data_IF_896963983426
#
_entry.id   IF_896963983426
#
_cell.length_a   1.000
_cell.length_b   1.000
_cell.length_c   1.000
_cell.angle_alpha   90.00
_cell.angle_beta   90.00
_cell.angle_gamma   90.00
#
_symmetry.space_group_name_H-M   'P 1'
#
loop_
_entity.id
_entity.type
_entity.pdbx_description
1 polymer ?
#
# COMPACT_ATOMS: atom_id res chain seq x y z
N UNK A 1 -20.84 -2.04 -16.09
CA UNK A 1 -19.77 -2.38 -16.66
C UNK A 1 -19.00 -3.86 -15.39
N UNK A 2 -18.95 -4.93 -15.19
CA UNK A 2 -18.25 -5.64 -14.51
C UNK A 2 -16.86 -5.24 -14.25
N UNK A 3 -16.49 -5.79 -13.06
CA UNK A 3 -14.78 -5.24 -12.63
C UNK A 3 -14.55 -6.40 -11.95
N UNK A 4 -13.04 -6.96 -12.03
CA UNK A 4 -12.48 -7.52 -11.21
C UNK A 4 -11.50 -6.78 -10.42
N UNK A 5 -11.26 -7.07 -9.03
CA UNK A 5 -10.13 -6.52 -8.22
C UNK A 5 -9.40 -7.36 -7.40
N UNK A 6 -7.82 -7.30 -7.77
CA UNK A 6 -7.03 -8.05 -7.26
C UNK A 6 -6.46 -7.30 -6.11
N UNK A 7 -6.33 -7.60 -4.88
CA UNK A 7 -5.69 -7.09 -3.86
C UNK A 7 -4.49 -7.91 -2.84
N UNK A 8 -2.93 -7.61 -3.75
CA UNK A 8 -1.33 -8.18 -3.39
C UNK A 8 -1.75 -7.75 -1.66
N UNK A 9 -1.19 -8.62 -1.02
CA UNK A 9 -1.19 -8.37 0.96
C UNK A 9 0.30 -9.04 1.01
N UNK A 10 1.55 -8.13 1.07
CA UNK A 10 2.73 -8.70 1.73
C UNK A 10 3.01 -9.05 2.97
N UNK A 11 3.00 -9.86 3.56
CA UNK A 11 3.29 -10.76 5.02
C UNK A 11 3.51 -9.62 5.99
N UNK A 12 3.03 -9.79 7.22
CA UNK A 12 3.66 -8.66 7.94
C UNK A 12 5.11 -8.89 8.83
N UNK A 13 5.66 -8.46 9.82
CA UNK A 13 6.66 -8.65 10.23
C UNK A 13 7.28 -9.59 10.89
N UNK A 14 7.64 -10.83 10.14
CA UNK A 14 8.07 -12.16 10.80
C UNK A 14 9.37 -12.30 11.37
N UNK A 15 9.70 -13.49 12.54
CA UNK A 15 10.69 -13.72 13.43
C UNK A 15 11.53 -13.69 12.38
N UNK A 16 12.92 -13.42 12.59
CA UNK A 16 14.18 -13.55 11.66
C UNK A 16 14.78 -14.67 11.69
N UNK A 17 15.13 -15.30 9.77
CA UNK A 17 15.48 -16.67 9.92
C UNK A 17 16.48 -17.38 10.59
N UNK A 18 16.42 -18.29 11.42
CA UNK A 18 17.21 -19.13 12.25
C UNK A 18 17.64 -20.51 11.60
N UNK A 19 18.71 -20.86 11.98
CA UNK A 19 19.08 -22.80 11.56
C UNK A 19 17.97 -23.69 12.11
N UNK A 20 17.54 -23.03 13.06
CA UNK A 20 16.22 -23.80 14.10
C UNK A 20 15.07 -23.88 13.56
N UNK A 21 14.31 -23.06 12.75
CA UNK A 21 13.22 -23.20 12.42
C UNK A 21 13.00 -22.85 10.63
N UNK A 22 11.92 -24.12 10.57
CA UNK A 22 11.81 -23.85 9.04
C UNK A 22 11.57 -22.52 8.67
N UNK A 23 11.68 -21.83 7.23
CA UNK A 23 11.30 -20.82 6.92
C UNK A 23 9.58 -21.00 6.73
N UNK A 24 8.91 -21.59 6.21
CA UNK A 24 7.44 -21.56 5.88
C UNK A 24 7.03 -21.90 7.76
N UNK A 25 7.71 -22.41 8.45
CA UNK A 25 6.85 -21.76 10.14
C UNK A 25 7.63 -20.60 10.86
N UNK A 26 8.32 -19.47 10.36
CA UNK A 26 8.37 -18.44 11.05
C UNK A 26 7.11 -17.50 11.26
N UNK A 27 6.50 -16.85 12.17
CA UNK A 27 5.39 -16.62 12.69
C UNK A 27 5.81 -15.07 12.88
N UNK A 28 4.71 -14.44 12.87
CA UNK A 28 4.67 -12.90 12.71
C UNK A 28 5.23 -12.30 14.28
N UNK A 29 6.09 -11.58 14.72
CA UNK A 29 6.61 -11.12 15.95
C UNK A 29 5.30 -10.24 16.07
N UNK A 30 4.87 -9.68 17.04
CA UNK A 30 4.21 -8.48 18.13
C UNK A 30 4.30 -7.27 17.16
N UNK A 31 4.91 -6.96 16.89
CA UNK A 31 5.05 -5.29 15.76
C UNK A 31 4.41 -6.03 14.68
N UNK A 32 4.50 -6.98 14.01
CA UNK A 32 3.60 -7.66 12.11
C UNK A 32 2.58 -7.76 12.44
N UNK A 33 2.10 -8.19 13.99
CA UNK A 33 0.63 -8.38 14.17
C UNK A 33 -0.13 -7.34 14.28
N UNK A 34 0.72 -6.20 14.73
CA UNK A 34 0.33 -4.80 15.02
C UNK A 34 -0.11 -4.27 14.02
N UNK A 35 1.07 -4.32 13.21
CA UNK A 35 1.05 -3.63 11.66
C UNK A 35 -0.24 -3.93 10.84
N UNK A 36 -0.03 -5.50 10.84
CA UNK A 36 -1.10 -5.92 9.50
C UNK A 36 -2.45 -5.44 9.88
N UNK A 37 -2.57 -5.51 11.75
CA UNK A 37 -4.19 -4.93 12.33
C UNK A 37 -4.09 -3.79 11.78
N UNK A 38 -3.70 -3.25 12.35
CA UNK A 38 -3.40 -0.96 11.72
C UNK A 38 -3.64 -1.40 10.18
N UNK A 39 -3.09 -2.07 9.28
CA UNK A 39 -3.60 -2.05 7.52
C UNK A 39 -4.77 -2.69 7.40
N UNK A 40 -5.02 -3.60 8.31
CA UNK A 40 -6.16 -4.19 7.57
C UNK A 40 -8.00 -3.29 8.32
N UNK A 41 -7.28 -2.49 9.33
CA UNK A 41 -8.57 -1.52 9.64
C UNK A 41 -8.50 -0.38 8.83
N UNK A 42 -7.37 0.25 7.98
CA UNK A 42 -7.62 0.83 7.61
C UNK A 42 -8.42 0.62 6.08
N UNK A 43 -7.90 -0.70 5.61
CA UNK A 43 -8.50 -1.08 4.50
C UNK A 43 -10.28 -1.56 4.70
N UNK A 44 -10.50 -1.95 5.83
CA UNK A 44 -11.96 -1.97 6.16
C UNK A 44 -12.76 -1.02 6.16
N UNK A 45 -11.88 0.35 6.14
CA UNK A 45 -12.65 1.71 6.27
C UNK A 45 -13.31 1.93 4.97
N UNK A 46 -12.82 1.67 3.57
CA UNK A 46 -12.94 1.63 2.45
C UNK A 46 -14.20 0.87 1.74
N UNK A 47 -14.66 0.16 2.84
CA UNK A 47 -16.17 -0.37 2.76
C UNK A 47 -15.82 -1.64 1.36
N UNK A 48 -15.31 -2.55 1.14
CA UNK A 48 -14.59 -3.24 0.13
C UNK A 48 -15.29 -4.82 0.66
N UNK A 49 -16.14 -5.36 -0.29
CA UNK A 49 -16.90 -6.85 -0.31
C UNK A 49 -15.72 -7.60 -1.00
N UNK A 50 -15.04 -8.48 0.20
CA UNK A 50 -14.20 -9.41 -0.27
C UNK A 50 -14.88 -10.60 -0.28
N UNK A 51 -14.83 -11.56 -1.85
CA UNK A 51 -15.49 -12.33 -2.49
C UNK A 51 -14.55 -13.83 -1.52
N UNK A 52 -13.15 -13.69 -1.40
CA UNK A 52 -12.41 -14.75 -1.28
C UNK A 52 -10.53 -14.17 -0.42
N UNK A 53 -10.55 -14.72 -0.06
CA UNK A 53 -9.09 -14.54 0.65
C UNK A 53 -8.44 -16.13 0.25
N UNK A 54 -6.88 -15.74 -0.31
CA UNK A 54 -6.02 -16.33 -1.02
C UNK A 54 -4.39 -16.70 -0.27
N UNK A 55 -4.26 -17.66 0.51
CA UNK A 55 -2.62 -17.02 1.19
C UNK A 55 -2.12 -18.81 0.76
N UNK A 56 -0.48 -17.64 1.00
CA UNK A 56 0.80 -18.49 1.21
C UNK A 56 0.04 -19.72 2.07
N UNK A 57 0.81 -20.75 2.64
CA UNK A 57 0.95 -21.42 3.62
C UNK A 57 1.77 -21.43 4.76
N UNK A 58 3.16 -20.51 3.89
CA UNK A 58 3.82 -20.10 5.04
C UNK A 58 2.85 -19.07 6.59
N UNK A 59 3.83 -19.59 7.71
CA UNK A 59 3.02 -19.02 8.63
C UNK A 59 2.62 -17.24 8.78
N UNK A 60 3.50 -17.09 8.80
CA UNK A 60 3.50 -15.26 8.70
C UNK A 60 2.60 -15.11 7.53
N UNK A 61 2.25 -15.63 5.96
CA UNK A 61 1.71 -15.30 5.47
C UNK A 61 -0.10 -15.29 6.01
N UNK A 62 -0.60 -16.76 6.17
CA UNK A 62 -1.42 -16.99 6.70
C UNK A 62 -2.08 -16.11 8.22
N UNK A 63 -1.24 -15.76 9.06
CA UNK A 63 -1.15 -14.98 10.42
C UNK A 63 -1.50 -14.01 9.95
N UNK A 64 -1.12 -13.21 8.65
CA UNK A 64 -1.62 -11.97 7.87
C UNK A 64 -3.16 -12.20 7.58
N UNK A 65 -3.31 -13.21 7.04
CA UNK A 65 -4.22 -13.40 6.57
C UNK A 65 -5.51 -13.61 7.11
N UNK A 66 -5.24 -14.46 8.62
CA UNK A 66 -6.18 -14.02 9.97
C UNK A 66 -6.49 -12.87 10.52
N UNK A 67 -5.45 -12.17 10.63
CA UNK A 67 -5.23 -10.67 11.11
C UNK A 67 -6.72 -9.93 10.51
N UNK A 68 -6.29 -10.41 8.52
CA UNK A 68 -7.44 -9.52 7.96
C UNK A 68 -8.92 -10.09 7.74
N UNK A 69 -8.89 -11.64 7.55
CA UNK A 69 -10.31 -12.38 7.59
C UNK A 69 -11.18 -11.65 9.21
N UNK A 70 -10.49 -11.76 10.47
CA UNK A 70 -10.93 -11.17 11.20
C UNK A 70 -11.35 -10.07 11.30
N UNK A 71 -10.76 -8.48 10.73
CA UNK A 71 -11.20 -7.36 10.82
C UNK A 71 -12.38 -6.98 9.33
N UNK A 72 -12.21 -7.81 8.47
CA UNK A 72 -13.31 -7.99 7.35
C UNK A 72 -14.31 -8.98 8.03
N UNK A 73 -14.86 -9.38 8.97
CA UNK A 73 -15.15 -10.68 9.43
C UNK A 73 -15.57 -11.49 8.49
N UNK A 74 -14.46 -11.54 7.42
CA UNK A 74 -14.63 -12.52 6.61
C UNK A 74 -13.86 -13.98 7.24
N UNK A 75 -15.26 -15.76 7.35
CA UNK A 75 -14.64 -16.62 8.10
C UNK A 75 -13.56 -17.17 7.06
N UNK A 76 -12.81 -17.94 8.76
CA UNK A 76 -11.19 -18.12 8.62
C UNK A 76 -11.38 -19.26 8.24
N UNK A 77 -12.23 -20.10 7.96
CA UNK A 77 -11.91 -21.59 7.21
C UNK A 77 -12.29 -21.63 6.07
N UNK A 78 -12.55 -20.33 5.35
CA UNK A 78 -13.01 -20.08 3.97
C UNK A 78 -11.56 -19.14 3.47
N UNK A 79 -10.75 -19.80 4.12
CA UNK A 79 -9.57 -18.93 3.63
C UNK A 79 -8.72 -20.39 2.54
N UNK A 80 -8.86 -19.99 1.08
CA UNK A 80 -7.90 -20.62 0.19
C UNK A 80 -6.55 -20.84 0.66
N UNK A 81 -5.63 -22.30 0.73
CA UNK A 81 -4.19 -22.16 0.78
C UNK A 81 -3.99 -22.11 -0.74
N UNK A 82 -2.77 -21.57 -1.30
CA UNK A 82 -2.12 -21.88 -2.25
C UNK A 82 -1.10 -22.15 -2.16
N UNK A 83 -0.54 -23.29 -2.46
CA UNK A 83 0.93 -23.49 -1.82
C UNK A 83 1.82 -23.09 -3.19
N UNK A 84 1.58 -22.81 -4.29
CA UNK A 84 2.65 -21.91 -4.92
C UNK A 84 3.38 -20.89 -4.95
N UNK A 85 2.35 -19.92 -4.13
CA UNK A 85 2.83 -18.71 -3.49
C UNK A 85 4.23 -19.16 -2.46
N UNK A 86 4.30 -20.17 -1.73
CA UNK A 86 5.47 -20.32 -1.31
C UNK A 86 6.63 -21.13 -1.89
N UNK A 87 6.45 -21.75 -2.77
CA UNK A 87 7.37 -22.31 -4.04
C UNK A 87 8.23 -21.60 -4.94
N UNK A 88 8.43 -20.20 -4.82
CA UNK A 88 9.55 -19.56 -5.63
C UNK A 88 8.82 -19.24 -7.00
N UNK A 89 7.28 -18.74 -6.98
CA UNK A 89 7.01 -19.06 -8.12
C UNK A 89 7.19 -17.89 -9.08
N UNK A 90 6.95 -18.31 -10.65
CA UNK A 90 7.36 -17.81 -11.66
C UNK A 90 6.45 -16.71 -12.21
N UNK A 91 6.42 -15.48 -13.00
CA UNK A 91 5.73 -15.51 -13.48
C UNK A 91 4.25 -15.55 -13.96
N UNK A 92 4.27 -16.69 -14.73
CA UNK A 92 3.52 -17.52 -15.26
C UNK A 92 2.54 -18.40 -14.08
N UNK A 93 3.14 -18.89 -13.19
CA UNK A 93 2.43 -19.30 -11.89
C UNK A 93 1.26 -18.21 -11.19
N UNK A 94 2.37 -17.37 -10.89
CA UNK A 94 1.42 -16.01 -10.43
C UNK A 94 0.16 -15.72 -10.97
N UNK A 95 0.37 -15.50 -12.82
CA UNK A 95 -0.46 -15.46 -13.59
C UNK A 95 -1.80 -16.21 -13.81
N UNK A 96 -1.36 -17.47 -13.80
CA UNK A 96 -2.00 -18.81 -13.67
C UNK A 96 -3.07 -18.69 -12.53
N UNK A 97 -2.48 -18.03 -11.48
CA UNK A 97 -3.63 -18.57 -10.15
C UNK A 97 -4.49 -17.01 -10.04
N UNK A 98 -4.17 -16.36 -10.63
CA UNK A 98 -5.11 -14.97 -11.83
C UNK A 98 -6.34 -15.65 -12.39
N UNK A 99 -5.92 -16.05 -13.45
CA UNK A 99 -6.62 -16.51 -14.46
C UNK A 99 -7.71 -17.59 -13.80
N UNK A 100 -7.47 -18.55 -13.11
CA UNK A 100 -7.93 -20.02 -12.91
C UNK A 100 -9.15 -19.26 -11.87
N UNK A 101 -8.99 -17.96 -11.39
CA UNK A 101 -10.15 -17.85 -10.12
C UNK A 101 -11.57 -18.07 -10.66
N UNK A 102 -12.58 -18.28 -10.37
CA UNK A 102 -14.12 -18.19 -10.29
C UNK A 102 -14.68 -16.30 -10.80
N UNK A 103 -14.84 -16.48 -11.99
CA UNK A 103 -15.89 -15.47 -12.42
C UNK A 103 -16.62 -15.03 -11.35
N UNK A 104 -16.94 -16.11 -10.67
CA UNK A 104 -18.35 -15.33 -9.88
C UNK A 104 -17.73 -14.09 -8.74
N UNK A 105 -16.47 -14.47 -8.38
CA UNK A 105 -16.08 -13.42 -7.69
C UNK A 105 -15.61 -12.26 -8.17
N UNK A 106 -15.83 -11.21 -7.81
CA UNK A 106 -15.38 -9.70 -8.06
C UNK A 106 -13.97 -9.46 -7.71
N UNK A 107 -13.67 -9.92 -6.10
CA UNK A 107 -12.45 -9.09 -5.09
C UNK A 107 -12.40 -10.23 -4.86
N UNK A 108 -10.82 -10.14 -4.75
CA UNK A 108 -9.78 -11.09 -4.53
C UNK A 108 -8.76 -10.28 -3.50
N UNK A 109 -8.24 -11.37 -2.42
CA UNK A 109 -7.27 -10.41 -1.95
C UNK A 109 -6.02 -11.83 -1.42
N UNK A 110 -5.13 -12.26 -1.94
CA UNK A 110 -3.90 -12.93 -2.20
C UNK A 110 -3.09 -12.18 -0.63
N UNK A 111 -2.23 -13.29 0.10
CA UNK A 111 -1.30 -13.00 0.85
C UNK A 111 -0.06 -13.90 0.82
N UNK A 112 1.23 -13.07 0.53
CA UNK A 112 2.14 -13.56 0.04
C UNK A 112 3.45 -13.33 0.03
N UNK A 113 4.38 -12.97 -0.56
CA UNK A 113 5.67 -12.20 -0.59
C UNK A 113 6.50 -11.74 -1.34
N UNK A 114 7.55 -11.13 -1.27
CA UNK A 114 7.76 -10.38 -2.34
C UNK A 114 9.47 -11.32 -2.45
N UNK A 115 9.87 -11.56 -3.83
CA UNK A 115 9.61 -10.02 -4.64
C UNK A 115 8.37 -10.35 -5.71
N UNK A 116 7.92 -11.84 -5.66
CA UNK A 116 6.63 -12.18 -6.62
C UNK A 116 5.44 -11.73 -6.32
N UNK A 117 5.04 -10.65 -5.81
CA UNK A 117 4.04 -9.46 -5.18
C UNK A 117 4.50 -8.18 -6.17
N UNK A 118 5.33 -7.98 -5.99
CA UNK A 118 6.12 -6.66 -6.88
C UNK A 118 5.90 -7.01 -8.01
N UNK A 119 7.11 -8.11 -8.57
CA UNK A 119 7.13 -8.54 -9.66
C UNK A 119 5.26 -8.61 -10.98
N UNK A 120 4.36 -9.44 -10.40
CA UNK A 120 3.30 -9.54 -10.55
C UNK A 120 2.81 -7.82 -10.59
N UNK A 121 2.90 -7.09 -9.40
CA UNK A 121 2.48 -5.80 -9.60
C UNK A 121 2.92 -5.28 -10.61
N UNK A 122 3.54 -5.00 -11.00
CA UNK A 122 4.74 -4.12 -11.94
C UNK A 122 4.33 -4.84 -13.64
N UNK A 123 4.07 -6.02 -13.35
CA UNK A 123 3.31 -6.82 -14.66
C UNK A 123 1.71 -6.74 -14.60
N UNK A 124 1.34 -6.22 -13.95
CA UNK A 124 -0.47 -5.81 -14.11
C UNK A 124 -0.60 -4.43 -14.25
N UNK A 125 -0.20 -3.29 -13.38
CA UNK A 125 0.14 -1.91 -13.40
C UNK A 125 0.76 -1.45 -14.29
N UNK A 126 0.91 -0.78 -15.38
CA UNK A 126 1.63 -0.09 -15.69
C UNK A 126 2.53 1.28 -15.46
N UNK A 127 3.70 1.29 -15.31
CA UNK A 127 4.23 1.88 -14.32
C UNK A 127 4.52 1.97 -12.87
N UNK A 128 3.87 0.76 -12.46
CA UNK A 128 4.43 0.28 -11.10
C UNK A 128 5.97 -0.05 -10.93
N UNK A 129 6.45 1.03 -10.29
CA UNK A 129 7.99 0.95 -9.72
C UNK A 129 7.55 1.61 -8.16
N UNK A 130 7.04 0.98 -7.30
CA UNK A 130 6.70 0.98 -5.73
C UNK A 130 6.95 0.04 -5.15
N UNK A 131 8.18 -0.14 -4.00
CA UNK A 131 8.29 -1.04 -3.55
C UNK A 131 7.23 -1.32 -2.60
N UNK A 132 6.96 -3.11 -1.88
CA UNK A 132 5.40 -3.14 -0.92
C UNK A 132 5.87 -3.73 -0.04
N UNK A 133 5.90 -2.68 1.06
CA UNK A 133 6.84 -2.94 2.45
C UNK A 133 6.13 -4.16 3.13
N UNK A 134 6.39 -4.28 4.37
CA UNK A 134 5.72 -5.87 5.05
C UNK A 134 4.34 -5.24 5.56
N UNK A 135 3.31 -6.03 5.12
CA UNK A 135 1.96 -5.28 6.06
C UNK A 135 1.49 -3.92 4.84
N UNK A 136 2.03 -3.99 3.69
CA UNK A 136 1.67 -3.81 2.60
C UNK A 136 0.73 -4.31 1.55
N UNK A 137 -0.02 -2.94 0.85
CA UNK A 137 -1.32 -3.40 0.26
C UNK A 137 -1.02 -2.99 -1.29
N UNK A 138 -1.16 -3.45 -2.71
CA UNK A 138 -1.22 -3.28 -3.66
C UNK A 138 -3.10 -4.01 -4.14
N UNK A 139 -4.03 -2.68 -4.52
CA UNK A 139 -5.10 -2.59 -4.85
C UNK A 139 -5.21 -2.46 -6.75
N UNK A 140 -5.69 -3.37 -7.66
CA UNK A 140 -5.83 -3.31 -8.65
C UNK A 140 -6.51 -3.58 -9.48
N UNK A 141 -7.30 -3.05 -10.04
CA UNK A 141 -8.49 -2.89 -10.87
C UNK A 141 -8.56 -3.33 -12.28
N UNK A 142 -9.62 -4.10 -12.89
CA UNK A 142 -9.52 -4.53 -14.37
C UNK A 142 -11.10 -4.14 -14.53
N UNK A 143 -11.05 -3.36 -15.78
CA UNK A 143 -12.44 -3.20 -16.53
C UNK A 143 -12.07 -4.49 -17.35
N UNK A 144 -12.57 -5.56 -17.03
CA UNK A 144 -13.25 -7.21 -17.04
C UNK A 144 -13.95 -7.22 -16.33
N UNK A 145 -14.98 -8.99 -17.32
CA UNK A 145 -15.78 -9.64 -16.62
C UNK A 145 -15.38 -10.84 -16.19
N UNK A 146 -14.08 -11.18 -17.01
CA UNK A 146 -13.62 -12.62 -16.65
C UNK A 146 -12.20 -11.99 -16.10
N UNK A 147 -11.72 -12.94 -15.49
CA UNK A 147 -10.14 -13.18 -14.96
C UNK A 147 -9.14 -14.15 -16.21
N UNK A 148 -9.77 -14.74 -16.89
CA UNK A 148 -8.71 -15.16 -17.55
C UNK A 148 -8.14 -14.00 -18.67
N UNK A 149 -9.45 -13.21 -19.34
CA UNK A 149 -8.72 -11.81 -19.78
C UNK A 149 -7.66 -10.94 -18.99
N UNK A 150 -7.51 -10.89 -17.91
CA UNK A 150 -6.57 -10.30 -17.31
C UNK A 150 -4.88 -10.36 -18.72
N UNK A 151 -4.57 -9.33 -19.02
CA UNK A 151 -3.27 -9.25 -19.08
C UNK A 151 -2.48 -7.89 -18.85
N UNK A 152 -1.15 -7.54 -19.14
CA UNK A 152 -0.13 -7.14 -18.75
C UNK A 152 -0.46 -5.85 -19.04
N UNK A 153 -0.25 -4.67 -18.26
CA UNK A 153 -0.13 -3.36 -18.01
C UNK A 153 -1.75 -3.02 -18.19
N UNK A 154 -2.97 -3.59 -18.64
CA UNK A 154 -4.30 -3.29 -18.02
C UNK A 154 -4.84 -2.73 -16.96
N UNK A 155 -4.01 -3.12 -15.75
CA UNK A 155 -4.67 -3.36 -14.42
C UNK A 155 -4.69 -1.68 -13.96
N UNK A 156 -5.92 -0.92 -13.18
CA UNK A 156 -5.89 0.23 -12.65
C UNK A 156 -5.43 0.25 -10.81
N UNK A 157 -4.14 0.66 -10.84
CA UNK A 157 -3.95 0.90 -9.47
C UNK A 157 -4.71 2.03 -8.95
N UNK A 158 -5.58 1.08 -7.83
CA UNK A 158 -7.03 1.75 -6.63
C UNK A 158 -6.69 1.37 -5.86
N UNK A 159 -5.35 1.00 -4.94
CA UNK A 159 -4.61 0.80 -3.95
C UNK A 159 -3.60 0.80 -3.95
N UNK A 160 -2.59 1.85 -2.73
CA UNK A 160 -1.58 1.43 -2.22
C UNK A 160 -1.33 1.96 -1.03
N UNK A 161 -1.18 1.50 0.01
CA UNK A 161 -0.74 1.67 1.51
C UNK A 161 0.01 0.39 2.17
N UNK A 162 1.03 1.39 3.35
CA UNK A 162 1.64 0.31 4.27
C UNK A 162 1.58 1.06 5.47
N UNK A 163 2.20 0.34 6.50
CA UNK A 163 2.92 0.61 7.93
C UNK A 163 3.77 1.89 7.31
N UNK A 164 3.15 3.38 7.88
CA UNK A 164 4.17 4.67 7.87
C UNK A 164 3.65 5.04 6.36
N UNK A 165 3.64 4.85 5.19
CA UNK A 165 3.26 5.37 4.09
C UNK A 165 2.29 7.22 4.44
N UNK A 166 1.18 6.87 5.43
CA UNK A 166 0.41 8.42 5.92
C UNK A 166 2.04 8.91 5.88
N UNK A 167 2.48 8.68 6.93
CA UNK A 167 3.33 9.29 7.45
C UNK A 167 4.77 10.16 6.52
N UNK A 168 4.87 9.14 5.66
CA UNK A 168 5.79 9.21 4.25
C UNK A 168 4.99 10.34 3.70
N UNK A 169 3.71 10.30 3.29
CA UNK A 169 2.77 11.07 2.22
C UNK A 169 3.10 12.37 2.96
N UNK A 170 2.56 12.53 4.51
CA UNK A 170 2.79 13.69 4.98
C UNK A 170 4.04 14.85 4.51
N UNK A 171 5.20 13.62 4.74
CA UNK A 171 6.68 14.11 4.67
C UNK A 171 6.64 14.40 3.31
N UNK A 172 6.47 14.27 2.16
CA UNK A 172 6.65 14.53 0.49
C UNK A 172 5.56 15.51 0.26
N UNK A 173 4.52 15.80 1.08
CA UNK A 173 3.27 16.64 0.62
C UNK A 173 4.12 18.29 1.14
N UNK A 174 5.09 17.89 2.46
CA UNK A 174 5.39 19.42 3.08
C UNK A 174 6.62 20.05 1.91
N UNK A 175 7.38 18.49 1.26
CA UNK A 175 8.52 19.17 1.21
C UNK A 175 7.79 19.66 -0.38
N UNK A 176 7.35 19.25 -1.04
CA UNK A 176 6.68 19.54 -2.17
C UNK A 176 6.54 21.04 -1.85
N UNK A 177 5.08 21.28 -1.30
CA UNK A 177 4.99 22.65 -0.74
C UNK A 177 5.81 23.47 -0.48
N UNK A 178 6.98 23.12 -0.35
CA UNK A 178 8.18 23.92 0.54
C UNK A 178 8.98 24.43 -1.04
N UNK A 179 9.06 23.41 -1.67
CA UNK A 179 9.82 23.02 -3.41
C UNK A 179 9.20 24.06 -4.18
N UNK A 180 7.65 23.94 -4.85
CA UNK A 180 6.58 24.90 -4.98
C UNK A 180 6.96 26.07 -4.59
N UNK A 181 6.75 26.33 -2.89
CA UNK A 181 7.07 28.00 -2.76
C UNK A 181 8.41 28.40 -3.11
N UNK A 182 9.57 27.80 -2.80
CA UNK A 182 11.02 27.93 -3.05
C UNK A 182 10.68 28.50 -4.84
N UNK A 183 10.27 27.72 -5.37
CA UNK A 183 10.38 27.77 -6.88
C UNK A 183 9.75 28.74 -7.45
N UNK A 184 8.38 29.76 -6.47
CA UNK A 184 7.68 30.53 -6.87
C UNK A 184 8.71 31.96 -6.70
N UNK A 185 9.02 32.00 -5.25
CA UNK A 185 9.96 32.76 -4.84
C UNK A 185 10.79 33.25 -5.75
N UNK A 186 11.80 32.32 -5.76
CA UNK A 186 13.10 32.61 -7.02
C UNK A 186 12.31 32.55 -8.39
N UNK A 187 11.35 32.79 -8.98
CA UNK A 187 10.69 33.52 -10.01
C UNK A 187 10.58 34.76 -10.04
N UNK A 188 10.41 35.15 -8.99
CA UNK A 188 9.80 36.26 -8.75
C UNK A 188 10.93 37.50 -8.30
N UNK A 189 11.38 36.49 -7.52
CA UNK A 189 13.16 37.46 -7.26
C UNK A 189 14.06 37.63 -8.42
N UNK A 190 13.79 36.76 -9.45
CA UNK A 190 14.77 36.52 -10.60
C UNK A 190 14.21 38.30 -11.31
N UNK A 191 13.25 38.13 -11.23
CA UNK A 191 12.44 39.84 -11.76
C UNK A 191 13.29 41.04 -11.25
N UNK A 192 14.35 40.76 -10.35
CA UNK A 192 14.56 42.12 -9.37
C UNK A 192 16.35 42.36 -9.11
N UNK A 193 16.75 43.12 -8.95
CA UNK A 193 18.38 43.13 -8.97
C UNK A 193 18.93 42.35 -8.40
N UNK A 194 20.61 41.92 -8.94
CA UNK A 194 21.04 40.74 -8.01
C UNK A 194 21.71 40.94 -6.64
N UNK A 195 21.75 41.78 -6.16
CA UNK A 195 22.54 42.66 -4.70
C UNK A 195 21.27 42.16 -3.77
N UNK A 196 20.49 41.89 -3.91
CA UNK A 196 19.57 41.24 -2.72
C UNK A 196 19.23 39.75 -2.85
N UNK A 197 19.29 38.91 -3.33
CA UNK A 197 19.09 37.62 -3.80
C UNK A 197 19.19 36.41 -2.59
N UNK A 198 20.34 36.19 -2.01
CA UNK A 198 20.89 35.42 -1.14
C UNK A 198 20.30 35.86 0.18
N UNK A 199 20.44 37.21 1.06
CA UNK A 199 19.98 37.23 2.36
C UNK A 199 18.40 36.93 2.36
N UNK A 200 17.68 37.60 1.01
CA UNK A 200 16.29 37.59 1.04
C UNK A 200 15.92 35.98 1.10
N UNK A 201 17.01 35.18 -0.13
CA UNK A 201 16.13 33.70 0.02
C UNK A 201 16.04 32.82 1.34
N UNK A 202 17.28 33.20 2.46
CA UNK A 202 17.78 32.37 3.68
C UNK A 202 16.80 32.93 4.29
N UNK A 203 15.74 34.26 4.44
CA UNK A 203 14.95 34.99 4.99
C UNK A 203 13.54 34.24 4.99
N UNK A 204 13.39 34.23 3.57
CA UNK A 204 11.97 33.64 2.82
C UNK A 204 11.79 32.35 3.29
N UNK A 205 12.98 31.34 2.88
CA UNK A 205 12.67 30.05 3.51
C UNK A 205 12.59 29.77 4.59
N UNK A 206 13.13 30.13 5.67
CA UNK A 206 12.73 30.31 7.22
C UNK A 206 11.21 30.87 7.02
N UNK A 207 10.42 32.18 6.68
CA UNK A 207 9.13 32.25 7.01
C UNK A 207 7.99 31.14 6.01
N UNK A 208 8.09 30.85 5.39
CA UNK A 208 7.66 29.58 4.67
C UNK A 208 7.89 28.18 4.92
N UNK A 209 9.21 27.61 5.36
CA UNK A 209 8.96 27.13 6.54
C UNK A 209 8.00 26.73 7.74
N UNK A 210 7.89 28.08 8.47
CA UNK A 210 6.74 28.41 9.62
C UNK A 210 5.32 28.44 8.94
N UNK A 211 5.07 29.37 8.27
CA UNK A 211 3.83 28.78 7.45
C UNK A 211 3.59 28.10 7.46
N UNK A 212 4.05 27.42 6.59
CA UNK A 212 3.49 25.77 6.16
C UNK A 212 3.34 24.88 7.31
N UNK A 213 4.53 25.16 8.41
CA UNK A 213 3.78 24.16 9.64
C UNK A 213 2.76 24.62 10.38
N UNK A 214 2.74 26.11 10.79
CA UNK A 214 1.40 26.53 11.26
C UNK A 214 0.38 25.84 10.41
N UNK A 215 0.01 26.02 9.18
CA UNK A 215 -1.15 25.56 7.93
C UNK A 215 -1.20 24.10 8.21
N UNK A 216 0.02 23.43 8.82
CA UNK A 216 -0.78 21.85 8.84
C UNK A 216 -1.09 22.06 10.38
N UNK A 217 -0.71 22.46 11.50
CA UNK A 217 -1.73 22.32 12.87
C UNK A 217 -2.81 22.56 13.03
N UNK A 218 -3.18 23.73 12.29
CA UNK A 218 -4.23 24.30 11.89
C UNK A 218 -5.43 23.44 11.08
N UNK A 219 -4.89 22.61 10.07
CA UNK A 219 -5.87 21.76 9.35
C UNK A 219 -5.95 20.81 9.67
N UNK A 220 -5.02 20.14 10.82
CA UNK A 220 -4.75 18.86 11.63
C UNK A 220 -5.87 19.14 12.75
N UNK A 221 -5.55 20.39 13.84
CA UNK A 221 -7.17 20.60 14.73
C UNK A 221 -8.42 20.85 13.96
N UNK A 222 -8.61 21.43 13.03
CA UNK A 222 -10.01 21.40 12.45
C UNK A 222 -10.34 19.76 11.92
N UNK A 223 -9.49 19.06 11.24
CA UNK A 223 -9.81 17.34 11.18
C UNK A 223 -10.02 16.48 12.67
N UNK A 224 -9.41 17.22 13.65
CA UNK A 224 -9.56 16.43 14.80
C UNK A 224 -10.93 16.83 15.45
N UNK A 225 -11.40 18.02 15.06
CA UNK A 225 -12.89 18.32 15.81
C UNK A 225 -14.12 17.62 14.66
N UNK A 226 -13.52 17.96 13.38
CA UNK A 226 -14.85 17.25 12.86
C UNK A 226 -14.97 15.50 13.13
N UNK A 227 -13.81 14.96 13.39
CA UNK A 227 -13.75 13.40 13.82
C UNK A 227 -14.56 13.22 15.19
N UNK A 228 -14.93 14.51 15.88
CA UNK A 228 -15.44 14.34 17.34
C UNK A 228 -17.06 14.40 17.33
N UNK A 229 -17.34 15.25 16.31
CA UNK A 229 -18.65 15.76 16.02
C UNK A 229 -19.22 14.98 15.08
N UNK A 230 -18.90 13.81 15.21
CA UNK A 230 -19.60 12.76 13.71
C UNK A 230 -19.48 11.68 14.82
#
# INVERSE_FOLDING_TARGET
METKTIYLVRHGRAERKVLTVPDLQRSLIKKGKKESKKAAKRFKEQSIALDILISSPANRALETAHIFAKEFEYPVEKIVIEEVLSQDPSQEDMLKIIKELDDACSTVMLFGHNPFFLDLASYLVKDFQDDIPKSGIVGIMFDKSSWAMITAGEGTLVLYDYPGYRAYLRKKKKETLVSNLHNCIENELSKTDESSVAAMEKTITKAVQDIVKRFIRVTKAKQKKAKSEE
#
